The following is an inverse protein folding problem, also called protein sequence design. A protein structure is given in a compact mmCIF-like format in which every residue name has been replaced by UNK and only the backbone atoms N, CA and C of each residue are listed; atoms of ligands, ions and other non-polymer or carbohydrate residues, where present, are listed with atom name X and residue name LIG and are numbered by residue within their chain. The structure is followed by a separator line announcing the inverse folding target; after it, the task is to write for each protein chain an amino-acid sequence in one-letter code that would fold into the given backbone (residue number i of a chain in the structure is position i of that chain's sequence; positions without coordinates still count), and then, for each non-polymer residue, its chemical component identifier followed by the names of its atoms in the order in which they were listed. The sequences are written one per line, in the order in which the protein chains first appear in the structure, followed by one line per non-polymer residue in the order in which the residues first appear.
data_IF_051025457239
#
_entry.id   IF_051025457239
#
_cell.length_a   1.000
_cell.length_b   1.000
_cell.length_c   1.000
_cell.angle_alpha   90.00
_cell.angle_beta   90.00
_cell.angle_gamma   90.00
#
_symmetry.space_group_name_H-M   'P 1'
#
loop_
_entity.id
_entity.type
_entity.pdbx_description
1 polymer ?
#
# COMPACT_ATOMS: atom_id res chain seq x y z
N UNK A 1 -2.39 21.95 -13.92
CA UNK A 1 -3.35 22.30 -12.64
C UNK A 1 -1.72 21.57 -11.78
N UNK A 2 -2.05 22.86 -10.50
CA UNK A 2 -0.91 21.52 -9.45
C UNK A 2 -2.00 20.99 -8.85
N UNK A 3 -2.45 20.04 -8.32
CA UNK A 3 -2.99 18.90 -7.75
C UNK A 3 -2.65 19.42 -6.45
N UNK A 4 -3.65 19.60 -5.45
CA UNK A 4 -3.39 19.95 -4.52
C UNK A 4 -2.92 18.40 -3.65
N UNK A 5 -2.21 18.07 -3.29
CA UNK A 5 -1.79 16.66 -2.86
C UNK A 5 -2.19 16.85 -1.60
N UNK A 6 -3.28 15.79 -1.65
CA UNK A 6 -4.02 16.13 0.03
C UNK A 6 -2.95 15.00 1.06
N UNK A 7 -2.60 15.96 1.73
CA UNK A 7 -1.24 15.69 2.75
C UNK A 7 -1.39 14.11 2.92
N UNK A 8 -0.70 13.74 2.41
CA UNK A 8 -0.74 12.36 2.55
C UNK A 8 0.16 12.39 4.00
N UNK A 9 -0.58 11.37 4.67
CA UNK A 9 -0.02 10.65 6.07
C UNK A 9 0.72 10.22 6.21
N UNK A 10 2.11 10.73 7.25
CA UNK A 10 3.26 10.06 7.11
C UNK A 10 3.15 8.30 7.25
N UNK A 11 3.50 7.42 5.69
CA UNK A 11 3.78 6.38 5.24
C UNK A 11 4.97 5.79 6.33
N UNK A 12 4.43 4.61 7.00
CA UNK A 12 5.25 4.22 8.11
C UNK A 12 6.78 3.26 7.43
N UNK A 13 5.80 2.19 6.57
CA UNK A 13 6.81 1.35 5.52
C UNK A 13 6.95 1.71 4.38
N UNK A 14 8.38 1.31 3.57
CA UNK A 14 8.26 1.59 2.14
C UNK A 14 7.39 0.50 1.25
N UNK A 15 6.97 -0.52 1.52
CA UNK A 15 5.83 -0.90 1.14
C UNK A 15 4.80 -0.10 0.77
N UNK A 16 4.08 0.55 1.81
CA UNK A 16 3.07 1.76 1.42
C UNK A 16 3.62 2.07 0.69
N UNK A 17 4.64 2.89 0.63
CA UNK A 17 5.38 4.08 -0.48
C UNK A 17 5.24 3.58 -1.72
N UNK A 18 5.49 2.45 -1.97
CA UNK A 18 6.00 1.71 -3.17
C UNK A 18 4.45 1.05 -3.88
N UNK A 19 3.23 0.67 -2.88
CA UNK A 19 1.78 0.55 -3.33
C UNK A 19 1.38 1.90 -3.39
N UNK A 20 1.70 3.04 -2.91
CA UNK A 20 0.87 4.19 -3.57
C UNK A 20 1.17 4.71 -4.63
N UNK A 21 2.72 4.89 -4.98
CA UNK A 21 3.74 5.03 -6.27
C UNK A 21 2.77 4.30 -7.20
N UNK A 22 3.05 3.38 -7.10
CA UNK A 22 2.26 2.04 -8.25
C UNK A 22 0.58 2.78 -8.92
N UNK A 23 -0.07 3.48 -8.10
CA UNK A 23 -1.19 3.78 -8.30
C UNK A 23 -1.38 5.79 -9.02
N UNK A 24 0.62 6.12 -8.70
CA UNK A 24 0.71 7.39 -8.87
C UNK A 24 1.22 7.83 -7.58
N UNK A 25 -0.11 8.64 -6.96
CA UNK A 25 -0.11 9.27 -5.95
C UNK A 25 -1.11 8.97 -4.73
N UNK A 26 -1.09 9.58 -3.57
CA UNK A 26 -1.97 9.13 -2.45
C UNK A 26 -3.05 9.72 -2.97
N UNK A 27 -3.50 11.01 -3.76
CA UNK A 27 -4.86 11.31 -4.30
C UNK A 27 -5.50 10.38 -5.00
N UNK A 28 -4.78 9.69 -6.12
CA UNK A 28 -4.98 8.63 -6.92
C UNK A 28 -5.36 7.34 -6.56
N UNK A 29 -4.71 7.13 -5.69
CA UNK A 29 -5.07 5.92 -4.56
C UNK A 29 -6.77 6.32 -3.84
N UNK A 30 -6.70 7.15 -3.57
CA UNK A 30 -8.00 7.42 -2.68
C UNK A 30 -8.82 7.26 -3.36
N UNK A 31 -8.67 7.76 -4.66
CA UNK A 31 -9.88 7.96 -5.79
C UNK A 31 -10.04 6.99 -6.49
N UNK A 32 -9.10 6.08 -6.65
CA UNK A 32 -8.94 4.61 -6.98
C UNK A 32 -10.35 3.39 -6.58
N UNK A 33 -9.84 3.94 -4.90
CA UNK A 33 -10.93 3.35 -3.59
C UNK A 33 -12.12 4.10 -3.70
N UNK A 34 -12.63 4.94 -4.06
CA UNK A 34 -14.15 6.37 -4.11
C UNK A 34 -13.59 6.90 -3.04
N UNK A 35 -12.77 6.84 -2.06
CA UNK A 35 -12.45 7.53 -0.84
C UNK A 35 -11.80 9.15 -0.97
N UNK A 36 -12.10 10.53 -0.52
CA UNK A 36 -12.38 11.62 -0.47
C UNK A 36 -11.09 12.20 0.42
N UNK A 37 -9.24 12.06 -0.35
CA UNK A 37 -8.52 12.94 0.76
C UNK A 37 -8.77 13.58 1.27
N UNK A 38 -9.83 14.33 1.50
CA UNK A 38 -10.19 15.66 2.42
C UNK A 38 -10.62 15.39 3.32
N UNK A 39 -11.64 14.16 3.51
CA UNK A 39 -12.69 13.71 4.37
C UNK A 39 -11.69 12.97 5.38
N UNK A 40 -11.87 13.14 6.75
CA UNK A 40 -10.95 12.23 7.67
C UNK A 40 -11.79 11.18 7.58
N UNK A 41 -12.63 10.58 7.57
CA UNK A 41 -13.10 9.46 7.73
C UNK A 41 -12.90 8.65 7.04
N UNK A 42 -12.78 8.93 5.47
CA UNK A 42 -12.40 7.91 4.52
C UNK A 42 -11.03 8.11 4.23
N UNK A 43 -9.70 9.38 4.89
CA UNK A 43 -8.41 9.17 4.78
C UNK A 43 -8.19 8.29 5.89
N UNK A 44 -8.71 7.50 6.97
CA UNK A 44 -8.36 6.82 7.88
C UNK A 44 -9.12 5.13 7.34
N UNK A 45 -9.55 5.14 6.32
CA UNK A 45 -10.12 4.35 5.70
C UNK A 45 -9.38 4.34 4.66
N UNK A 46 -8.41 5.09 4.07
CA UNK A 46 -7.73 4.81 2.71
C UNK A 46 -6.33 4.24 3.56
N UNK A 47 -5.52 4.50 4.81
CA UNK A 47 -5.02 4.23 5.69
C UNK A 47 -4.84 3.02 5.89
N UNK A 48 -6.24 2.20 6.28
CA UNK A 48 -6.28 1.11 7.13
C UNK A 48 -6.50 0.44 6.03
N UNK A 49 -6.84 0.66 4.50
CA UNK A 49 -6.59 -0.26 3.61
C UNK A 49 -4.97 -0.42 2.79
N UNK A 50 -4.48 1.01 3.23
CA UNK A 50 -3.23 0.66 2.35
C UNK A 50 -1.85 -0.13 3.55
N UNK A 51 -2.35 0.20 5.26
CA UNK A 51 -1.60 -0.70 5.88
C UNK A 51 -2.18 -2.33 5.56
N UNK A 52 -3.26 -2.62 5.14
CA UNK A 52 -3.39 -4.19 4.97
C UNK A 52 -2.82 -4.55 3.69
N UNK A 53 -3.24 -3.95 2.73
CA UNK A 53 -2.33 -4.15 1.51
C UNK A 53 -0.74 -4.36 1.79
N UNK A 54 -0.20 -3.39 2.49
CA UNK A 54 1.28 -3.53 2.89
C UNK A 54 1.47 -5.34 3.50
N UNK A 55 0.61 -5.36 4.58
CA UNK A 55 0.85 -6.51 5.34
C UNK A 55 0.43 -7.77 4.08
N UNK A 56 -0.35 -7.70 3.38
CA UNK A 56 -0.28 -8.96 2.57
C UNK A 56 0.74 -9.13 1.65
N UNK A 57 0.91 -7.29 0.66
CA UNK A 57 2.50 -8.17 0.09
C UNK A 57 3.76 -8.37 1.17
N UNK A 58 3.47 -8.01 1.87
CA UNK A 58 4.84 -8.70 2.42
C UNK A 58 4.43 -10.24 3.23
N UNK A 59 3.27 -10.36 3.26
CA UNK A 59 3.25 -12.33 3.48
C UNK A 59 3.39 -12.34 2.29
N UNK A 60 3.07 -12.04 1.22
CA UNK A 60 3.04 -12.76 -0.24
C UNK A 60 4.76 -13.16 -0.44
N UNK A 61 5.49 -11.98 -0.04
CA UNK A 61 6.71 -12.02 -0.66
C UNK A 61 7.51 -13.04 0.60
N UNK A 62 7.49 -13.46 1.87
CA UNK A 62 7.77 -13.97 2.42
C UNK A 62 7.11 -15.64 2.31
N UNK A 63 6.14 -15.90 2.16
CA UNK A 63 5.66 -17.06 1.62
C UNK A 63 6.69 -17.54 0.20
N UNK A 64 6.99 -16.97 -0.75
CA UNK A 64 7.17 -17.03 -1.54
C UNK A 64 9.03 -17.51 -1.55
N UNK A 65 9.31 -16.66 -0.27
CA UNK A 65 10.72 -16.94 -0.18
C UNK A 65 10.74 -18.66 0.81
N UNK A 66 9.90 -18.67 1.83
CA UNK A 66 9.27 -20.30 1.93
C UNK A 66 9.53 -21.11 1.52
N UNK A 67 8.43 -20.99 0.10
CA UNK A 67 8.14 -21.67 -0.75
C UNK A 67 9.41 -22.42 -1.50
N UNK A 68 10.59 -21.37 -1.94
CA UNK A 68 11.62 -21.15 -2.66
C UNK A 68 13.16 -22.22 -2.11
N UNK A 69 12.65 -21.78 -0.74
CA UNK A 69 13.80 -22.39 0.10
C UNK A 69 13.41 -24.07 0.33
N UNK A 70 12.09 -24.42 0.27
CA UNK A 70 11.88 -25.87 0.93
C UNK A 70 11.73 -26.59 -0.50
N UNK A 71 12.07 -26.03 -1.84
CA UNK A 71 12.42 -26.63 -3.29
C UNK A 71 13.70 -27.43 -3.02
N UNK A 72 14.45 -26.17 -2.86
CA UNK A 72 16.11 -25.74 -2.86
C UNK A 72 16.83 -26.90 -2.14
N UNK A 73 16.02 -27.43 -0.84
CA UNK A 73 16.81 -28.60 -0.14
C UNK A 73 16.72 -30.44 -0.27
N UNK A 74 15.47 -30.86 -1.84
CA UNK A 74 15.18 -31.51 -1.95
C UNK A 74 16.11 -32.62 -3.20
N UNK A 75 17.14 -32.09 -3.75
CA UNK A 75 17.83 -32.42 -4.74
C UNK A 75 19.19 -32.71 -3.61
#
# INVERSE_FOLDING_TARGET
MPTATGIAPPMQNKTEIDIVKSFGDWTTFCHSYGLKPHDNDDNIEAIRLLHRMADEEILARKLAQTLSQQQAGRR
#
